data_IF_265298162448
#
_entry.id   IF_265298162448
#
_cell.length_a   1.000
_cell.length_b   1.000
_cell.length_c   1.000
_cell.angle_alpha   90.00
_cell.angle_beta   90.00
_cell.angle_gamma   90.00
#
_symmetry.space_group_name_H-M   'P 1'
#
loop_
_entity.id
_entity.type
_entity.pdbx_description
1 polymer ?
#
# COMPACT_ATOMS: atom_id res chain seq x y z
N UNK A 1 -1.48 6.89 -26.67
CA UNK A 1 -0.94 7.03 -24.96
C UNK A 1 -1.65 6.45 -24.11
N UNK A 2 -1.41 4.91 -23.67
CA UNK A 2 -1.19 4.28 -22.27
C UNK A 2 -0.06 5.35 -21.27
N UNK A 3 -1.08 5.09 -20.22
CA UNK A 3 -0.42 5.63 -18.87
C UNK A 3 0.02 4.41 -17.84
N UNK A 4 1.07 4.31 -17.28
CA UNK A 4 2.02 3.80 -16.68
C UNK A 4 2.07 3.58 -15.46
N UNK A 5 2.15 2.65 -14.21
CA UNK A 5 2.53 3.12 -13.06
C UNK A 5 3.80 3.44 -12.67
N UNK A 6 4.25 4.64 -12.15
CA UNK A 6 5.62 4.85 -11.82
C UNK A 6 5.56 5.11 -10.09
N UNK A 7 6.38 4.49 -9.26
CA UNK A 7 5.90 4.85 -7.92
C UNK A 7 7.57 5.28 -7.38
N UNK A 8 7.43 5.87 -6.46
CA UNK A 8 9.01 6.63 -5.74
C UNK A 8 8.56 7.11 -4.75
N UNK A 9 9.85 7.02 -3.43
CA UNK A 9 9.90 6.95 -2.81
C UNK A 9 11.33 8.15 -2.11
N UNK A 10 10.90 8.94 -0.96
CA UNK A 10 12.29 9.99 -0.51
C UNK A 10 11.82 10.84 0.34
N UNK A 11 13.07 11.54 0.94
CA UNK A 11 12.81 12.32 1.88
C UNK A 11 11.76 13.82 1.63
N UNK A 12 12.15 13.77 0.38
CA UNK A 12 11.13 15.11 0.03
C UNK A 12 10.90 15.05 -1.65
N UNK A 13 9.96 16.06 -1.88
CA UNK A 13 9.53 15.88 -3.47
C UNK A 13 10.41 16.10 -4.68
N UNK A 14 11.45 16.96 -4.01
CA UNK A 14 12.81 17.12 -5.00
C UNK A 14 13.73 16.08 -5.21
N UNK A 15 13.74 14.88 -4.65
CA UNK A 15 14.70 13.50 -3.78
C UNK A 15 13.99 12.31 -3.90
N UNK A 16 12.88 12.04 -4.53
CA UNK A 16 12.83 10.81 -5.01
C UNK A 16 13.06 9.97 -5.45
N UNK A 17 13.11 8.60 -5.13
CA UNK A 17 13.88 7.56 -5.83
C UNK A 17 12.85 6.16 -6.83
N UNK A 18 12.81 5.85 -7.51
CA UNK A 18 12.36 5.21 -8.11
C UNK A 18 12.20 3.63 -7.50
N UNK A 19 10.85 3.15 -6.60
CA UNK A 19 10.88 1.85 -5.85
C UNK A 19 10.93 0.89 -6.87
N UNK A 20 11.76 -0.75 -6.35
CA UNK A 20 11.80 -1.63 -6.60
C UNK A 20 10.35 -2.27 -6.33
N UNK A 21 9.59 -2.01 -6.78
CA UNK A 21 8.33 -2.35 -6.42
C UNK A 21 8.49 -3.91 -6.37
N UNK A 22 7.07 -4.84 -5.27
CA UNK A 22 7.50 -6.11 -5.16
C UNK A 22 9.05 -6.87 -5.05
N UNK A 23 9.92 -5.54 -4.56
CA UNK A 23 11.10 -6.38 -4.42
C UNK A 23 11.60 -5.99 -2.32
N UNK A 24 11.09 -6.74 -1.55
CA UNK A 24 11.09 -6.36 -0.34
C UNK A 24 12.93 -6.10 0.41
N UNK A 25 13.67 -7.40 -0.19
CA UNK A 25 15.12 -7.09 -0.53
C UNK A 25 15.68 -5.99 -0.61
N UNK A 26 15.16 -4.76 -1.39
CA UNK A 26 15.60 -3.50 -2.11
C UNK A 26 14.77 -2.54 -2.06
N UNK A 27 14.23 -2.03 -0.25
CA UNK A 27 13.49 -0.88 -0.07
C UNK A 27 14.66 0.23 -0.10
N UNK A 28 13.66 1.36 -0.52
CA UNK A 28 13.97 2.93 -0.85
C UNK A 28 14.39 3.17 0.62
N UNK A 29 15.82 3.80 0.93
CA UNK A 29 16.30 4.48 2.18
C UNK A 29 16.30 6.12 1.98
N UNK A 30 15.63 6.26 3.16
CA UNK A 30 15.68 7.61 3.68
C UNK A 30 16.66 7.79 4.80
N UNK A 31 17.32 8.94 4.18
CA UNK A 31 18.44 9.39 5.30
C UNK A 31 18.27 10.82 4.81
N UNK A 32 17.71 11.69 6.10
CA UNK A 32 17.67 12.66 6.05
C UNK A 32 17.75 13.18 7.64
N UNK A 33 18.07 14.66 8.14
CA UNK A 33 18.38 15.24 9.34
C UNK A 33 16.87 15.20 10.49
N UNK A 34 15.81 14.95 9.65
CA UNK A 34 14.28 14.54 10.84
C UNK A 34 14.08 13.30 10.67
N UNK A 35 15.16 12.10 9.53
CA UNK A 35 14.50 10.86 9.81
C UNK A 35 15.18 9.65 8.89
N UNK A 36 15.48 8.86 10.06
CA UNK A 36 16.42 7.88 9.40
C UNK A 36 15.61 6.43 8.70
N UNK A 37 15.33 5.82 7.50
CA UNK A 37 14.55 4.77 7.53
C UNK A 37 14.59 4.16 6.28
N UNK A 38 13.70 3.12 5.82
CA UNK A 38 13.42 2.64 4.61
C UNK A 38 12.16 2.42 4.32
N UNK A 39 11.55 2.47 3.12
CA UNK A 39 10.44 2.10 2.66
C UNK A 39 10.38 1.05 1.15
N UNK A 40 9.44 -0.01 1.55
CA UNK A 40 8.83 -0.65 0.16
C UNK A 40 7.77 -0.61 0.02
N UNK A 41 7.14 -0.87 -1.21
CA UNK A 41 5.91 -0.68 -1.81
C UNK A 41 5.78 -2.10 -2.85
N UNK A 42 4.24 -2.44 -2.30
CA UNK A 42 4.05 -4.06 -3.20
C UNK A 42 2.92 -3.56 -3.56
N UNK A 43 2.28 -4.02 -4.76
CA UNK A 43 1.42 -3.83 -5.46
C UNK A 43 0.87 -5.11 -6.40
N UNK A 44 -0.25 -5.46 -6.05
CA UNK A 44 -1.06 -6.72 -6.37
C UNK A 44 -0.91 -6.66 -7.99
N UNK A 45 -0.04 -7.85 -8.87
CA UNK A 45 -0.33 -7.51 -10.56
C UNK A 45 0.24 -6.07 -11.43
N UNK A 46 1.41 -5.68 -10.23
CA UNK A 46 2.13 -4.51 -10.80
C UNK A 46 2.29 -4.66 -12.27
N UNK A 47 1.90 -3.72 -12.94
CA UNK A 47 2.40 -3.05 -14.47
C UNK A 47 2.43 -2.13 -14.67
N UNK A 48 3.54 -1.27 -13.37
CA UNK A 48 4.64 -0.16 -13.48
C UNK A 48 5.73 0.00 -14.20
N UNK A 49 6.31 0.71 -14.25
CA UNK A 49 7.43 1.06 -14.46
C UNK A 49 8.99 0.86 -13.27
N UNK A 50 9.84 -0.39 -14.01
CA UNK A 50 10.99 -1.18 -12.75
C UNK A 50 11.87 0.30 -12.52
N UNK A 51 12.33 0.28 -11.08
CA UNK A 51 13.56 0.43 -10.60
C UNK A 51 14.58 0.71 -11.76
N UNK A 52 15.88 1.64 -12.06
CA UNK A 52 16.96 1.21 -12.55
C UNK A 52 17.68 -0.39 -12.47
N UNK A 53 18.07 -1.46 -13.39
CA UNK A 53 18.39 -2.69 -12.92
C UNK A 53 17.57 -3.89 -12.51
N UNK A 54 16.71 -3.13 -12.00
CA UNK A 54 15.43 -4.44 -11.63
C UNK A 54 14.60 -5.01 -12.09
N UNK A 55 14.31 -6.14 -12.46
CA UNK A 55 13.40 -7.06 -13.05
C UNK A 55 11.36 -6.46 -12.61
N UNK A 56 10.90 -6.50 -13.47
CA UNK A 56 9.67 -6.25 -13.22
C UNK A 56 9.18 -7.71 -12.28
N UNK A 57 8.71 -7.66 -10.92
CA UNK A 57 7.83 -7.87 -10.43
C UNK A 57 6.72 -7.36 -10.16
N UNK A 58 5.38 -8.93 -10.98
CA UNK A 58 4.10 -8.38 -10.92
C UNK A 58 3.31 -8.52 -9.28
N UNK A 59 3.93 -9.36 -8.55
CA UNK A 59 3.27 -10.14 -7.36
C UNK A 59 4.65 -10.36 -6.14
N UNK A 60 4.30 -10.00 -4.74
CA UNK A 60 5.05 -9.62 -3.63
C UNK A 60 4.09 -11.31 -3.61
N UNK A 61 5.35 -12.06 -2.37
CA UNK A 61 4.58 -13.21 -1.98
C UNK A 61 3.57 -12.80 -0.58
N UNK A 62 3.60 -11.58 -0.20
CA UNK A 62 2.57 -10.88 0.54
C UNK A 62 0.98 -11.08 0.43
N UNK A 63 0.82 -11.12 -1.02
CA UNK A 63 -0.71 -11.03 -1.39
C UNK A 63 -0.78 -12.95 -1.45
N UNK A 64 0.05 -13.82 -1.29
CA UNK A 64 0.14 -14.80 -1.05
C UNK A 64 -0.02 -15.54 0.46
N UNK A 65 -0.26 -14.56 1.62
CA UNK A 65 -0.12 -14.83 3.38
C UNK A 65 -1.83 -14.56 2.98
N UNK A 66 -2.03 -14.83 4.47
CA UNK A 66 -3.53 -14.65 5.21
C UNK A 66 -3.43 -13.14 5.83
N UNK A 67 -2.77 -12.61 5.77
CA UNK A 67 -2.07 -11.23 5.94
C UNK A 67 -3.02 -10.21 4.89
N UNK A 68 -2.45 -10.60 3.79
CA UNK A 68 -2.44 -9.65 2.91
C UNK A 68 -3.00 -10.07 1.15
N UNK A 69 -3.86 -11.55 1.08
CA UNK A 69 -4.24 -12.09 0.24
C UNK A 69 -5.44 -11.32 0.00
N UNK A 70 -6.18 -10.15 0.59
CA UNK A 70 -7.30 -9.49 0.28
C UNK A 70 -6.83 -7.79 0.09
N UNK A 71 -5.57 -7.52 -0.40
CA UNK A 71 -5.06 -6.22 -0.32
C UNK A 71 -4.60 -6.35 -1.36
N UNK A 72 -5.23 -4.83 -2.14
CA UNK A 72 -4.16 -4.89 -3.44
C UNK A 72 -3.18 -4.01 -3.71
N UNK A 73 -2.74 -3.36 -2.21
CA UNK A 73 -1.24 -2.70 -2.10
C UNK A 73 -0.71 -3.00 -0.67
N UNK A 74 0.26 -2.20 -0.35
CA UNK A 74 1.23 -2.46 1.14
C UNK A 74 1.83 -1.21 0.99
N UNK A 75 2.22 -0.12 1.73
CA UNK A 75 3.56 0.46 1.68
C UNK A 75 3.99 0.20 3.01
N UNK A 76 4.95 -0.83 3.40
CA UNK A 76 5.79 -0.58 4.49
C UNK A 76 7.18 0.27 4.90
N UNK A 77 7.06 1.06 6.03
CA UNK A 77 8.36 1.54 6.53
C UNK A 77 8.85 1.58 7.64
N UNK A 78 10.10 1.20 7.91
CA UNK A 78 10.92 1.69 9.22
C UNK A 78 11.83 2.11 9.15
N UNK A 79 11.76 3.01 10.41
CA UNK A 79 12.56 3.98 10.86
C UNK A 79 12.93 4.77 12.00
N UNK A 80 13.60 5.86 12.34
CA UNK A 80 13.44 6.38 13.49
C UNK A 80 13.43 7.58 13.29
N UNK A 81 12.53 8.63 13.88
CA UNK A 81 12.47 10.30 14.24
C UNK A 81 13.40 10.80 15.00
N UNK A 82 14.52 11.77 14.30
CA UNK A 82 15.72 12.68 15.38
C UNK A 82 14.90 13.06 16.30
N UNK A 83 13.70 13.96 16.41
CA UNK A 83 13.53 14.30 17.27
C UNK A 83 12.31 13.83 18.33
N UNK A 84 12.10 14.16 19.18
CA UNK A 84 10.82 13.57 19.88
C UNK A 84 9.84 14.24 19.23
N UNK A 85 8.47 13.05 18.33
CA UNK A 85 7.16 13.45 18.06
C UNK A 85 6.31 12.81 18.79
N UNK A 86 4.96 13.86 19.29
CA UNK A 86 3.94 13.09 19.63
C UNK A 86 2.86 12.37 18.73
N UNK A 87 2.67 11.23 19.05
CA UNK A 87 1.58 10.15 17.94
C UNK A 87 0.52 11.06 17.50
N UNK A 88 0.28 12.16 18.55
CA UNK A 88 -1.32 12.87 17.83
C UNK A 88 -0.53 13.85 16.65
N UNK A 89 0.74 14.22 16.80
CA UNK A 89 2.03 14.98 15.43
C UNK A 89 1.76 14.71 14.31
N UNK A 90 2.56 13.07 14.91
CA UNK A 90 2.77 12.10 13.66
C UNK A 90 1.83 11.56 12.55
N UNK A 91 1.41 12.18 11.41
CA UNK A 91 0.82 11.79 10.76
C UNK A 91 0.87 11.16 9.21
N UNK A 92 0.07 10.59 8.64
CA UNK A 92 0.54 10.18 7.12
C UNK A 92 -0.90 10.35 6.95
N UNK A 93 -0.82 10.34 5.49
CA UNK A 93 -1.93 10.48 4.14
C UNK A 93 -1.55 11.19 3.14
N UNK A 94 -2.38 11.70 2.81
CA UNK A 94 -2.39 11.68 1.07
C UNK A 94 -2.46 13.72 1.01
N UNK A 95 -1.19 14.41 0.28
CA UNK A 95 -1.41 15.48 0.01
C UNK A 95 -1.18 15.36 -1.82
N UNK A 96 -2.40 16.45 -1.88
CA UNK A 96 -2.49 17.36 -3.25
C UNK A 96 -2.11 18.65 -3.56
N UNK A 97 -1.10 18.44 -4.87
CA UNK A 97 -0.33 19.73 -5.10
C UNK A 97 -1.20 21.08 -5.73
N UNK A 98 -2.44 20.62 -6.08
CA UNK A 98 -3.52 21.33 -7.14
C UNK A 98 -4.47 21.02 -6.56
N UNK A 99 -5.78 22.27 -6.71
CA UNK A 99 -7.12 21.93 -5.97
C UNK A 99 -8.04 20.39 -6.64
N UNK A 100 -8.41 19.85 -6.07
CA UNK A 100 -9.19 18.63 -6.47
C UNK A 100 -11.07 19.22 -6.53
N UNK A 101 -10.96 20.57 -5.92
CA UNK A 101 -12.84 20.82 -5.48
C UNK A 101 -13.28 21.04 -6.90
N UNK A 102 -12.99 20.96 -8.11
CA UNK A 102 -13.45 21.25 -9.37
C UNK A 102 -13.57 20.15 -9.99
N UNK A 103 -12.83 19.16 -9.44
CA UNK A 103 -13.03 17.59 -10.62
C UNK A 103 -13.23 16.46 -9.14
N UNK A 104 -14.02 17.22 -7.94
CA UNK A 104 -14.12 16.27 -7.08
C UNK A 104 -15.75 15.41 -7.56
N UNK A 105 -16.53 14.10 -7.39
CA UNK A 105 -17.10 13.34 -7.83
C UNK A 105 -17.99 14.12 -7.57
N UNK A 106 -19.74 13.56 -8.25
CA UNK A 106 -20.99 13.73 -7.22
C UNK A 106 -20.80 12.04 -6.60
N UNK A 107 -21.27 12.71 -5.16
CA UNK A 107 -21.05 11.57 -4.51
C UNK A 107 -19.89 11.42 -3.55
N UNK A 108 -19.20 12.37 -3.97
CA UNK A 108 -18.08 12.62 -3.07
C UNK A 108 -17.94 12.45 -1.32
N UNK A 109 -19.79 13.16 -1.12
CA UNK A 109 -19.78 12.74 0.87
C UNK A 109 -19.97 11.84 1.05
N UNK A 110 -20.43 10.37 0.08
CA UNK A 110 -19.82 9.04 0.45
C UNK A 110 -19.05 8.99 0.57
N UNK A 111 -17.73 9.18 -0.43
CA UNK A 111 -15.69 8.58 -0.25
C UNK A 111 -15.57 9.24 1.12
N UNK A 112 -15.95 10.94 0.94
CA UNK A 112 -15.77 11.02 3.07
C UNK A 112 -16.06 9.96 4.01
N UNK A 113 -17.20 9.43 3.59
CA UNK A 113 -18.14 9.43 4.81
C UNK A 113 -17.30 7.52 4.73
N UNK A 114 -16.94 7.42 3.92
CA UNK A 114 -16.37 5.76 3.54
C UNK A 114 -14.81 6.33 4.15
N UNK A 115 -14.30 7.21 4.05
CA UNK A 115 -12.73 7.10 4.90
C UNK A 115 -13.30 7.59 6.38
N UNK A 116 -13.93 8.43 6.45
CA UNK A 116 -14.13 8.20 8.10
C UNK A 116 -14.86 6.70 8.66
N UNK A 117 -15.03 5.47 7.96
CA UNK A 117 -15.43 4.68 8.63
C UNK A 117 -14.36 3.79 8.38
N UNK A 118 -13.61 3.38 7.13
CA UNK A 118 -12.20 3.14 7.72
C UNK A 118 -11.42 3.42 8.81
N UNK A 119 -11.50 4.43 8.51
CA UNK A 119 -10.24 5.10 9.57
C UNK A 119 -11.34 6.47 10.36
N UNK A 120 -11.56 6.18 11.54
CA UNK A 120 -12.25 6.99 12.43
C UNK A 120 -11.60 8.05 12.73
N UNK A 121 -10.03 8.55 12.60
CA UNK A 121 -9.26 9.37 12.63
C UNK A 121 -8.74 10.74 11.87
N UNK A 122 -9.12 9.96 10.60
CA UNK A 122 -9.04 11.32 9.72
C UNK A 122 -9.62 12.41 9.51
N UNK A 123 -8.74 13.24 9.28
CA UNK A 123 -9.00 14.82 8.93
C UNK A 123 -8.74 14.75 7.27
N UNK A 124 -9.35 15.82 7.09
CA UNK A 124 -9.55 15.95 5.64
C UNK A 124 -9.36 17.73 5.48
N UNK A 125 -9.25 18.17 4.06
CA UNK A 125 -10.03 19.64 3.86
C UNK A 125 -9.31 19.10 2.29
N UNK A 126 -10.57 18.73 1.29
CA UNK A 126 -10.41 18.44 0.02
C UNK A 126 -10.94 19.93 -0.68
N UNK A 127 -10.87 20.84 -0.32
CA UNK A 127 -11.26 22.04 -1.34
C UNK A 127 -10.06 23.42 -1.07
N UNK A 128 -9.49 23.10 -0.14
CA UNK A 128 -8.22 23.94 0.17
C UNK A 128 -7.66 23.74 -1.55
N UNK A 129 -6.76 24.88 -1.42
CA UNK A 129 -5.95 25.00 -2.65
C UNK A 129 -4.85 23.82 -2.90
N UNK A 130 -4.44 23.36 -1.54
CA UNK A 130 -3.31 22.14 -1.65
C UNK A 130 -4.51 20.76 -0.34
N UNK A 131 -5.33 20.38 -1.65
CA UNK A 131 -5.87 19.60 -0.41
C UNK A 131 -5.00 18.17 0.05
N UNK A 132 -5.67 18.15 1.06
CA UNK A 132 -5.07 16.87 1.92
C UNK A 132 -6.00 16.11 2.51
N UNK A 133 -5.49 14.88 3.24
CA UNK A 133 -6.39 14.00 3.94
C UNK A 133 -5.15 13.00 4.81
N UNK A 134 -5.25 13.76 6.00
CA UNK A 134 -4.11 13.13 6.91
C UNK A 134 -4.78 12.27 8.13
N UNK A 135 -3.99 11.07 8.63
CA UNK A 135 -4.78 10.89 9.99
C UNK A 135 -3.36 10.28 11.03
N UNK A 136 -3.61 10.21 12.39
CA UNK A 136 -2.19 9.92 12.67
C UNK A 136 -1.28 8.97 12.78
N UNK A 137 -0.43 8.25 12.15
CA UNK A 137 0.43 7.48 11.83
C UNK A 137 0.05 6.04 12.06
N UNK A 138 0.29 5.88 14.00
CA UNK A 138 0.11 4.61 14.44
C UNK A 138 -1.05 4.44 14.66
N UNK A 139 -2.37 4.91 14.10
CA UNK A 139 -3.62 5.04 14.62
C UNK A 139 -4.60 4.35 12.86
N UNK A 140 -3.90 4.63 11.90
CA UNK A 140 -4.13 4.43 10.33
C UNK A 140 -3.59 3.43 9.78
N UNK A 141 -3.01 2.82 10.11
CA UNK A 141 -1.97 1.66 9.40
C UNK A 141 -2.75 0.55 9.61
N UNK A 142 -2.72 -0.67 9.11
CA UNK A 142 -2.69 -1.98 9.24
C UNK A 142 -2.26 -2.69 10.40
N UNK A 143 -1.21 -2.34 10.14
CA UNK A 143 -0.02 -2.98 10.86
C UNK A 143 0.83 -2.01 11.84
N UNK A 144 1.22 -1.91 13.02
CA UNK A 144 2.02 -1.24 13.54
C UNK A 144 3.10 -2.08 14.73
N UNK A 145 4.62 -1.90 14.45
CA UNK A 145 5.27 -2.37 16.10
C UNK A 145 6.41 -1.57 15.79
N UNK A 146 6.73 -1.44 17.30
CA UNK A 146 8.13 -0.46 17.93
C UNK A 146 8.41 -1.04 18.44
N UNK A 147 9.69 -0.70 18.34
CA UNK A 147 11.44 -1.81 18.91
C UNK A 147 12.14 -0.20 19.63
N UNK A 148 12.23 -0.41 20.76
CA UNK A 148 13.21 0.92 21.91
C UNK A 148 14.38 0.05 22.37
N UNK A 149 15.42 0.84 21.54
CA UNK A 149 16.91 0.77 22.08
C UNK A 149 16.93 1.01 23.26
N UNK A 150 18.01 1.01 23.41
CA UNK A 150 18.98 2.14 24.84
C UNK A 150 19.00 3.37 25.12
N UNK A 151 18.59 3.75 25.73
CA UNK A 151 19.09 5.58 24.76
C UNK A 151 19.99 5.70 24.46
N UNK A 152 20.20 6.60 23.73
CA UNK A 152 21.09 7.27 22.79
C UNK A 152 21.91 5.86 22.29
N UNK A 153 21.52 4.69 21.58
CA UNK A 153 22.06 4.02 20.54
C UNK A 153 21.91 4.38 19.38
N UNK A 154 21.00 4.93 18.98
CA UNK A 154 20.95 6.16 17.49
C UNK A 154 21.68 7.30 17.70
N UNK A 155 21.72 8.33 18.55
CA UNK A 155 22.60 8.94 18.62
C UNK A 155 24.28 9.03 17.85
N UNK A 156 24.80 8.03 18.24
CA UNK A 156 25.78 7.89 17.39
C UNK A 156 25.87 7.40 15.83
N UNK A 157 24.68 7.42 15.20
CA UNK A 157 24.93 7.08 13.56
C UNK A 157 24.34 8.66 12.86
N UNK A 158 24.75 9.06 12.10
CA UNK A 158 24.22 9.69 11.12
C UNK A 158 24.19 9.65 9.82
N UNK A 159 23.69 7.90 9.43
CA UNK A 159 24.01 7.55 8.32
C UNK A 159 23.04 6.02 7.96
N UNK A 160 21.81 6.59 7.49
CA UNK A 160 20.75 5.39 7.58
C UNK A 160 21.03 3.99 7.69
N UNK A 161 21.98 3.62 6.40
CA UNK A 161 22.34 2.53 6.04
C UNK A 161 23.26 1.79 7.53
N UNK A 162 24.33 2.75 8.02
CA UNK A 162 24.93 1.95 8.85
C UNK A 162 24.21 1.65 10.63
N UNK A 163 23.03 2.15 10.98
CA UNK A 163 21.88 2.14 11.65
C UNK A 163 21.69 0.74 11.46
N UNK A 164 21.03 0.17 10.40
CA UNK A 164 20.30 -1.17 9.48
C UNK A 164 21.55 -2.44 10.11
N UNK A 165 22.47 -2.03 10.00
CA UNK A 165 23.61 -2.85 10.48
C UNK A 165 24.09 -3.45 11.80
N UNK A 166 23.46 -2.75 12.63
CA UNK A 166 23.71 -2.69 14.13
C UNK A 166 22.65 -3.84 14.66
N UNK A 167 23.15 -4.60 15.66
CA UNK A 167 22.04 -5.86 16.47
C UNK A 167 20.77 -5.13 16.95
N UNK A 168 20.86 -3.77 17.37
CA UNK A 168 19.81 -3.40 18.25
C UNK A 168 18.55 -3.06 16.92
N UNK A 169 19.29 -3.02 15.47
CA UNK A 169 18.02 -2.42 14.96
C UNK A 169 17.17 -3.71 14.29
N UNK A 170 15.95 -3.56 14.44
CA UNK A 170 15.32 -5.02 14.35
C UNK A 170 14.88 -5.13 12.58
N UNK A 171 15.30 -6.47 12.24
CA UNK A 171 15.30 -6.92 10.75
C UNK A 171 13.77 -6.30 10.21
N UNK A 172 14.58 -5.84 8.50
CA UNK A 172 12.77 -5.67 7.87
C UNK A 172 11.90 -6.54 7.88
N UNK A 173 10.39 -6.70 7.72
CA UNK A 173 9.68 -7.58 7.73
C UNK A 173 9.67 -8.19 6.25
N UNK A 174 10.43 -9.31 5.93
CA UNK A 174 10.79 -9.29 4.36
C UNK A 174 10.07 -11.32 3.98
N UNK A 175 9.76 -11.34 3.11
CA UNK A 175 9.43 -13.03 2.87
C UNK A 175 10.43 -13.66 3.44
N UNK A 176 11.52 -14.04 3.06
CA UNK A 176 12.90 -14.80 3.65
C UNK A 176 13.86 -13.79 4.55
N UNK A 177 12.69 -13.41 6.24
CA UNK A 177 13.66 -12.59 6.89
C UNK A 177 13.35 -13.90 8.18
N UNK A 178 13.86 -13.48 9.13
CA UNK A 178 14.45 -14.89 10.43
C UNK A 178 13.38 -14.87 11.22
N UNK A 179 12.09 -14.03 10.95
CA UNK A 179 11.13 -14.18 12.03
C UNK A 179 10.37 -15.14 11.45
N UNK A 180 9.81 -15.75 12.45
CA UNK A 180 8.61 -16.61 12.05
C UNK A 180 7.66 -16.76 11.37
N UNK A 181 7.24 -15.29 11.40
CA UNK A 181 6.23 -14.68 10.83
C UNK A 181 6.88 -13.30 9.44
N UNK A 182 6.56 -13.59 8.42
CA UNK A 182 7.60 -13.16 7.27
C UNK A 182 7.28 -11.41 7.10
N UNK A 183 5.98 -11.03 8.13
CA UNK A 183 5.70 -9.11 7.15
C UNK A 183 5.50 -8.95 9.26
N UNK A 184 5.23 -7.59 8.62
CA UNK A 184 4.53 -6.76 10.18
C UNK A 184 3.65 -6.95 10.63
N UNK A 185 4.00 -6.94 11.82
CA UNK A 185 2.76 -7.13 12.52
C UNK A 185 2.40 -6.18 13.75
N UNK A 186 1.04 -6.51 14.47
CA UNK A 186 0.65 -5.50 15.62
C UNK A 186 1.35 -5.77 17.00
N UNK A 187 2.54 -4.83 17.16
CA UNK A 187 3.40 -5.27 18.25
C UNK A 187 3.51 -3.89 18.65
N UNK A 188 2.97 -2.67 19.14
CA UNK A 188 3.17 -1.55 19.21
C UNK A 188 4.06 -1.38 20.97
N UNK A 189 4.71 -2.45 21.17
CA UNK A 189 5.93 -2.56 22.31
C UNK A 189 5.09 -2.14 23.46
N UNK A 190 4.23 -2.66 23.96
CA UNK A 190 2.96 -2.03 25.26
C UNK A 190 3.06 -0.45 25.11
N UNK A 191 3.50 0.13 24.15
CA UNK A 191 3.62 2.02 24.08
C UNK A 191 4.38 2.33 24.46
N UNK A 192 6.10 1.94 24.20
CA UNK A 192 7.27 2.53 24.19
C UNK A 192 7.54 2.62 25.71
N UNK A 193 7.88 1.28 26.37
CA UNK A 193 8.54 0.66 27.81
C UNK A 193 9.42 1.80 27.74
N UNK A 194 9.29 1.62 29.34
CA UNK A 194 10.87 2.41 29.90
C UNK A 194 11.66 1.63 30.35
N UNK A 195 13.24 2.24 30.73
CA UNK A 195 14.09 1.18 31.58
C UNK A 195 14.34 1.64 32.79
N UNK A 196 13.51 0.48 33.70
CA UNK A 196 13.73 0.56 35.31
C UNK A 196 15.10 -0.36 35.43
N UNK A 197 16.14 0.16 35.86
CA UNK A 197 17.18 -0.67 36.81
C UNK A 197 18.19 -1.68 35.42
N UNK A 198 17.90 -1.33 34.12
CA UNK A 198 18.16 -1.82 32.91
C UNK A 198 17.35 -2.65 32.30
N UNK A 199 16.00 -3.26 32.81
CA UNK A 199 15.07 -3.55 32.27
C UNK A 199 14.14 -2.96 31.67
N UNK A 200 13.64 -3.30 30.91
CA UNK A 200 12.71 -2.56 29.97
C UNK A 200 10.97 -3.27 30.16
N UNK A 201 10.58 -2.00 30.95
CA UNK A 201 9.30 -2.44 31.79
C UNK A 201 8.59 -1.07 31.18
N UNK A 202 6.88 -1.28 31.12
CA UNK A 202 5.56 -0.64 31.31
C UNK A 202 5.70 0.43 31.99
N UNK A 203 5.69 1.96 31.66
CA UNK A 203 5.44 3.00 31.79
C UNK A 203 4.23 2.92 33.17
N UNK A 204 4.36 3.42 34.66
CA UNK A 204 3.47 3.59 35.72
C UNK A 204 2.71 4.67 35.06
N UNK A 205 2.35 5.53 34.28
CA UNK A 205 1.65 6.51 33.49
C UNK A 205 0.72 5.47 32.76
N UNK A 206 0.83 4.63 32.74
CA UNK A 206 0.06 3.53 31.42
C UNK A 206 -0.58 2.24 32.33
N UNK A 207 -0.61 2.16 33.71
CA UNK A 207 -0.83 0.95 34.75
C UNK A 207 -2.86 1.06 34.72
N UNK A 208 -2.98 2.46 34.11
CA UNK A 208 -4.57 2.75 34.56
C UNK A 208 -5.14 2.38 33.33
N UNK A 209 -4.15 1.87 31.91
CA UNK A 209 -4.91 1.17 30.85
C UNK A 209 -3.95 -0.71 30.57
N UNK A 210 -4.00 -0.86 31.75
CA UNK A 210 -3.09 -2.44 31.82
C UNK A 210 -3.88 -3.44 31.07
N UNK A 211 -4.76 -3.32 30.77
CA UNK A 211 -6.24 -4.16 30.03
C UNK A 211 -5.85 -4.79 28.99
N UNK A 212 -6.00 -2.99 28.49
CA UNK A 212 -5.96 -2.69 26.39
C UNK A 212 -4.56 -2.89 26.45
N UNK A 213 -3.66 -2.40 27.15
CA UNK A 213 -2.39 -2.75 27.22
C UNK A 213 -1.55 -4.26 26.62
N UNK A 214 -2.21 -5.07 27.56
CA UNK A 214 -1.97 -6.53 27.72
C UNK A 214 -2.62 -7.34 26.22
N UNK A 215 -3.53 -6.64 25.82
CA UNK A 215 -4.35 -7.25 24.45
C UNK A 215 -3.17 -6.57 23.08
N UNK A 216 -2.18 -5.47 23.01
CA UNK A 216 -1.38 -5.47 22.36
C UNK A 216 -0.33 -5.92 21.68
N UNK A 217 0.03 -6.73 22.41
CA UNK A 217 1.02 -7.69 22.02
C UNK A 217 0.31 -9.18 22.42
N UNK A 218 -0.63 -9.17 21.73
CA UNK A 218 -1.64 -10.53 21.55
C UNK A 218 -1.28 -11.47 20.63
N UNK A 219 -0.61 -12.70 20.51
CA UNK A 219 -0.45 -13.72 19.29
C UNK A 219 -1.63 -13.95 18.32
N UNK A 220 -2.80 -13.78 19.03
CA UNK A 220 -4.02 -12.93 17.60
C UNK A 220 -4.15 -11.85 17.26
N UNK A 221 -3.71 -11.78 16.09
CA UNK A 221 -3.11 -10.74 15.87
C UNK A 221 -4.88 -9.64 15.09
N UNK A 222 -5.85 -10.04 15.14
CA UNK A 222 -6.96 -9.56 15.27
C UNK A 222 -7.05 -9.07 16.22
N UNK A 223 -7.25 -9.56 17.76
CA UNK A 223 -6.79 -8.74 18.62
C UNK A 223 -6.19 -8.02 19.08
N UNK A 224 -4.65 -8.00 18.17
CA UNK A 224 -4.03 -6.72 18.61
C UNK A 224 -4.32 -5.75 18.05
N UNK A 225 -4.49 -5.58 16.70
CA UNK A 225 -4.72 -4.87 15.63
C UNK A 225 -6.28 -3.68 16.59
N UNK A 226 -7.08 -4.64 16.79
CA UNK A 226 -8.33 -4.02 17.57
C UNK A 226 -8.05 -3.01 18.63
N UNK A 227 -7.21 -3.91 19.51
CA UNK A 227 -6.66 -3.57 20.97
C UNK A 227 -5.81 -2.13 20.44
N UNK A 228 -4.94 -1.91 19.80
CA UNK A 228 -4.85 -0.96 18.59
C UNK A 228 -5.72 0.34 18.64
N UNK A 229 -6.10 0.05 17.51
CA UNK A 229 -7.09 1.23 17.06
C UNK A 229 -8.24 1.29 18.18
N UNK A 230 -8.57 0.95 19.05
CA UNK A 230 -9.25 1.36 20.07
C UNK A 230 -8.39 2.35 21.22
N UNK A 231 -7.06 1.97 21.28
CA UNK A 231 -6.49 2.61 21.78
C UNK A 231 -6.16 3.69 21.32
N UNK A 232 -5.04 3.99 20.43
CA UNK A 232 -4.88 4.92 19.57
C UNK A 232 -5.93 5.64 18.73
N UNK A 233 -7.20 5.15 18.85
CA UNK A 233 -8.36 5.93 18.34
C UNK A 233 -8.83 7.06 19.31
N UNK A 234 -8.32 7.04 20.73
CA UNK A 234 -8.58 8.20 21.47
C UNK A 234 -7.10 9.38 21.47
N UNK A 235 -7.85 10.44 21.45
CA UNK A 235 -7.39 11.67 21.18
C UNK A 235 -6.11 11.70 22.17
N UNK A 236 -6.48 11.67 23.11
CA UNK A 236 -5.81 12.08 24.61
C UNK A 236 -4.40 11.22 24.98
N UNK A 237 -5.21 10.07 24.06
CA UNK A 237 -3.77 9.08 24.58
C UNK A 237 -2.71 9.05 22.99
N UNK A 238 -3.43 9.49 22.11
CA UNK A 238 -2.28 9.85 20.99
C UNK A 238 -1.19 10.69 21.74
N UNK A 239 -1.77 11.80 22.64
CA UNK A 239 -1.16 13.52 22.86
C UNK A 239 -0.44 13.14 24.12
N UNK A 240 -0.49 12.00 24.92
CA UNK A 240 0.04 11.64 26.09
C UNK A 240 0.86 10.77 25.72
N UNK A 241 1.21 10.11 24.41
CA UNK A 241 2.39 8.99 23.82
C UNK A 241 3.27 9.98 22.68
N UNK A 242 4.69 9.67 23.20
CA UNK A 242 5.70 10.72 22.23
C UNK A 242 6.47 9.35 22.07
N UNK A 243 6.93 9.61 20.67
CA UNK A 243 7.87 8.43 19.73
C UNK A 243 9.33 8.87 19.98
N UNK A 244 10.15 8.64 20.45
CA UNK A 244 11.15 9.48 20.84
C UNK A 244 12.13 8.74 19.80
N UNK A 245 13.78 9.51 19.42
CA UNK A 245 14.88 8.77 18.79
C UNK A 245 14.92 7.32 18.98
N UNK A 246 15.04 6.90 20.39
CA UNK A 246 15.13 5.70 20.46
C UNK A 246 14.22 4.60 20.33
N UNK A 247 13.16 4.81 19.56
CA UNK A 247 11.74 4.31 19.16
C UNK A 247 12.08 4.06 17.69
N UNK A 248 12.44 2.58 17.14
CA UNK A 248 12.61 2.21 16.13
C UNK A 248 10.67 2.08 15.30
N UNK A 249 10.24 2.79 14.84
CA UNK A 249 9.10 2.16 14.46
C UNK A 249 8.85 1.48 13.39
N UNK A 250 8.36 0.58 13.10
CA UNK A 250 8.13 -0.42 11.86
C UNK A 250 6.23 -0.57 11.36
N UNK A 251 5.76 0.20 10.39
CA UNK A 251 4.56 0.39 10.27
C UNK A 251 4.21 -0.32 8.55
N UNK A 252 2.94 -1.14 8.37
CA UNK A 252 2.80 -1.25 6.79
C UNK A 252 1.13 -0.69 6.91
N UNK A 253 0.79 0.21 5.63
CA UNK A 253 -0.24 0.81 5.19
C UNK A 253 -0.63 0.40 4.55
N UNK A 254 -2.06 -0.82 4.31
CA UNK A 254 -2.32 -1.13 2.89
C UNK A 254 -4.20 -1.51 3.37
N UNK A 255 -4.62 -1.70 1.69
CA UNK A 255 -6.12 -1.96 1.92
C UNK A 255 -6.19 -2.53 0.89
N UNK A 256 -7.44 -3.16 0.22
CA UNK A 256 -8.60 -3.97 -0.93
C UNK A 256 -9.39 -3.00 -1.62
N UNK A 257 -9.45 -1.59 -1.09
CA UNK A 257 -10.21 -0.71 -1.61
C UNK A 257 -9.46 0.17 -2.63
N UNK A 258 -7.99 0.45 -2.81
CA UNK A 258 -7.84 1.37 -4.18
C UNK A 258 -6.80 0.24 -5.24
N UNK A 259 -7.48 -0.24 -6.25
CA UNK A 259 -6.36 -0.73 -7.62
C UNK A 259 -5.62 0.38 -7.47
N UNK A 260 -4.60 0.23 -8.17
CA UNK A 260 -3.39 1.17 -8.22
C UNK A 260 -3.30 1.16 -9.60
N UNK A 261 -3.06 -0.14 -10.22
CA UNK A 261 -3.00 -0.44 -11.71
C UNK A 261 -3.87 0.93 -12.31
N UNK A 262 -5.65 0.35 -11.73
CA UNK A 262 -6.47 1.42 -11.96
C UNK A 262 -6.50 2.81 -12.18
N UNK A 263 -6.15 3.15 -10.85
CA UNK A 263 -6.42 4.13 -10.17
C UNK A 263 -8.05 4.00 -9.62
N UNK A 264 -8.80 2.94 -9.13
CA UNK A 264 -9.94 2.62 -8.91
C UNK A 264 -10.12 2.45 -7.20
N UNK A 265 -11.27 3.19 -6.65
CA UNK A 265 -11.21 3.14 -5.77
C UNK A 265 -12.66 1.95 -5.50
N UNK A 266 -12.84 0.79 -4.77
CA UNK A 266 -14.17 0.04 -4.45
C UNK A 266 -14.90 0.69 -3.25
N UNK A 267 -15.34 0.67 -2.59
CA UNK A 267 -16.67 0.42 -1.88
C UNK A 267 -16.95 -0.62 -1.57
N UNK A 268 -17.18 -1.07 -0.28
CA UNK A 268 -17.36 -2.69 0.38
C UNK A 268 -19.01 -2.26 0.35
N UNK A 269 -20.06 -3.26 0.17
CA UNK A 269 -21.21 -3.55 0.50
C UNK A 269 -21.91 -2.55 -0.31
N UNK A 270 -21.41 -1.70 -1.56
CA UNK A 270 -22.31 -0.99 -2.00
C UNK A 270 -21.89 -1.31 -3.91
N UNK A 271 -21.13 -2.03 -4.10
CA UNK A 271 -20.52 -2.42 -5.68
C UNK A 271 -20.32 -1.08 -6.49
N UNK A 272 -20.16 0.45 -5.81
CA UNK A 272 -19.77 1.27 -6.17
C UNK A 272 -18.20 1.56 -6.49
N UNK A 273 -17.68 1.83 -7.60
CA UNK A 273 -16.54 1.66 -7.58
C UNK A 273 -16.12 3.38 -8.54
N UNK A 274 -15.17 4.09 -7.92
CA UNK A 274 -15.06 5.82 -8.31
C UNK A 274 -13.38 5.75 -9.18
N UNK A 275 -13.69 6.02 -10.64
CA UNK A 275 -11.80 6.09 -11.15
C UNK A 275 -11.79 7.51 -10.26
N UNK A 276 -10.46 7.52 -9.49
CA UNK A 276 -9.75 8.48 -8.89
C UNK A 276 -8.68 9.36 -9.80
N UNK A 277 -8.56 8.61 -11.14
CA UNK A 277 -7.71 9.20 -12.67
C UNK A 277 -8.25 9.93 -12.65
N UNK A 278 -9.65 10.53 -13.00
CA UNK A 278 -10.35 10.94 -13.35
C UNK A 278 -10.08 12.59 -12.54
N UNK A 279 -10.28 12.72 -11.34
CA UNK A 279 -10.60 13.34 -9.91
C UNK A 279 -9.09 14.36 -9.46
N UNK A 280 -7.88 13.30 -9.78
CA UNK A 280 -6.33 13.69 -9.80
C UNK A 280 -5.89 14.36 -10.76
N UNK A 281 -7.18 15.17 -11.73
CA UNK A 281 -6.14 15.84 -13.06
C UNK A 281 -4.84 15.42 -13.26
N UNK A 282 -4.44 14.30 -13.42
CA UNK A 282 -3.84 14.17 -13.68
C UNK A 282 -2.21 14.20 -12.94
N UNK A 283 -2.49 15.17 -11.71
CA UNK A 283 -1.15 15.02 -10.58
C UNK A 283 -0.92 13.35 -10.12
N UNK A 284 0.06 13.74 -9.01
CA UNK A 284 0.69 12.79 -8.55
C UNK A 284 -0.19 12.40 -7.32
N UNK A 285 -0.62 11.35 -6.96
CA UNK A 285 -1.16 11.16 -5.83
C UNK A 285 0.10 10.44 -4.60
N UNK A 286 0.22 11.29 -3.53
CA UNK A 286 1.51 11.65 -2.87
C UNK A 286 0.97 11.26 -0.98
N UNK A 287 1.24 9.74 -0.71
CA UNK A 287 1.50 9.54 0.98
C UNK A 287 2.94 10.73 1.04
N UNK A 288 2.41 10.88 2.67
CA UNK A 288 3.42 11.99 3.29
C UNK A 288 3.31 11.39 4.53
N UNK A 289 4.41 11.00 4.90
CA UNK A 289 4.85 10.95 6.53
C UNK A 289 5.48 12.39 7.21
N UNK A 290 4.34 13.05 7.98
CA UNK A 290 4.92 14.20 8.67
C UNK A 290 4.81 14.49 9.93
N UNK A 291 5.27 15.58 10.68
CA UNK A 291 4.60 16.32 11.82
C UNK A 291 4.01 17.24 11.21
N UNK A 292 2.61 17.06 11.88
CA UNK A 292 1.62 17.76 11.54
C UNK A 292 1.99 20.01 11.82
N UNK A 293 2.20 19.67 12.97
CA UNK A 293 2.60 21.11 13.81
C UNK A 293 4.35 21.66 13.16
N UNK A 294 4.96 20.91 13.23
CA UNK A 294 6.05 21.89 12.63
C UNK A 294 6.60 21.75 11.29
N UNK A 295 5.67 20.88 10.48
CA UNK A 295 5.95 20.41 8.97
C UNK A 295 7.23 19.67 8.17
N UNK A 296 7.58 19.27 9.07
CA UNK A 296 8.75 18.87 9.40
C UNK A 296 8.48 17.42 8.08
N UNK A 297 8.77 16.66 6.91
CA UNK A 297 8.36 15.97 6.25
C UNK A 297 9.66 14.67 6.68
N UNK A 298 8.82 13.40 6.67
CA UNK A 298 10.21 12.18 6.93
C UNK A 298 10.51 11.01 6.20
N UNK A 299 8.77 10.99 5.29
CA UNK A 299 9.43 10.35 4.50
C UNK A 299 8.24 10.37 3.40
N UNK A 300 8.29 10.73 2.20
CA UNK A 300 7.33 10.42 0.96
C UNK A 300 6.99 8.73 0.28
N UNK A 301 6.15 8.68 -0.17
CA UNK A 301 5.53 7.68 -1.34
C UNK A 301 4.94 8.16 -2.47
N UNK A 302 5.21 8.59 -3.78
CA UNK A 302 4.41 9.25 -4.79
C UNK A 302 4.63 8.22 -5.63
N UNK A 303 2.66 8.32 -6.32
CA UNK A 303 2.24 7.19 -7.02
C UNK A 303 1.84 8.21 -8.44
N UNK A 304 2.48 7.90 -9.35
CA UNK A 304 2.71 8.64 -10.59
C UNK A 304 2.20 8.54 -11.95
N UNK A 305 1.19 8.45 -12.73
CA UNK A 305 0.83 7.70 -13.86
C UNK A 305 1.39 8.37 -15.09
N UNK A 306 2.71 8.14 -15.34
CA UNK A 306 3.28 8.42 -16.37
C UNK A 306 2.87 8.08 -18.07
N UNK A 307 3.18 8.86 -19.15
CA UNK A 307 3.66 8.18 -20.27
C UNK A 307 3.71 7.08 -21.27
N UNK A 308 3.62 6.37 -21.60
CA UNK A 308 4.57 5.14 -21.81
C UNK A 308 5.61 5.61 -23.03
N UNK A 309 6.59 5.68 -22.91
CA UNK A 309 7.79 6.59 -24.08
C UNK A 309 8.05 4.98 -24.95
N UNK A 310 7.51 3.91 -25.15
CA UNK A 310 7.60 2.98 -25.71
C UNK A 310 6.38 2.81 -27.34
N UNK A 311 5.42 3.59 -27.09
CA UNK A 311 4.54 3.79 -28.10
C UNK A 311 5.67 4.62 -29.61
N UNK A 312 6.07 3.69 -29.93
CA UNK A 312 6.45 4.13 -31.47
C UNK A 312 5.41 4.44 -32.49
N UNK A 313 5.22 5.71 -32.95
CA UNK A 313 4.47 5.97 -33.78
C UNK A 313 4.86 4.95 -35.01
N UNK A 314 3.63 4.23 -35.13
CA UNK A 314 3.53 3.23 -36.79
C UNK A 314 3.42 4.53 -37.50
N UNK A 315 4.25 5.21 -38.23
CA UNK A 315 3.89 6.04 -39.50
C UNK A 315 3.90 5.23 -40.45
N UNK A 316 2.29 5.15 -41.26
CA UNK A 316 2.13 4.69 -42.01
C UNK A 316 3.05 5.60 -43.81
N UNK A 317 4.28 5.33 -43.98
CA UNK A 317 4.58 6.13 -44.73
C UNK A 317 4.34 5.85 -46.36
N UNK A 318 3.68 6.35 -47.23
CA UNK A 318 3.54 5.11 -48.50
C UNK A 318 4.12 4.80 -49.19
N UNK A 319 3.92 3.78 -50.06
CA UNK A 319 4.36 3.34 -51.35
C UNK A 319 3.57 2.97 -52.26
N UNK A 320 3.05 4.12 -53.07
CA UNK A 320 1.55 3.73 -53.73
C UNK A 320 2.64 4.16 -55.23
N UNK A 321 2.14 2.76 -55.74
CA UNK A 321 2.72 2.67 -57.27
C UNK A 321 2.01 0.76 -58.11
N UNK A 322 0.87 2.27 -58.90
CA UNK A 322 0.59 1.87 -60.01
C UNK A 322 1.37 1.51 -61.06
N UNK A 323 1.74 0.74 -62.29
CA UNK A 323 1.02 -0.04 -62.98
C UNK A 323 1.50 -1.38 -63.34
N UNK A 324 1.00 -2.56 -63.88
CA UNK A 324 0.74 -2.61 -65.44
C UNK A 324 0.04 -3.95 -65.80
N UNK A 325 -0.81 -4.25 -66.36
CA UNK A 325 -1.12 -5.52 -66.54
C UNK A 325 -0.62 -6.64 -67.93
N UNK A 326 -1.04 -7.73 -67.13
CA UNK A 326 -0.87 -9.15 -68.79
C UNK A 326 -2.16 -9.98 -67.70
N UNK A 327 -3.08 -10.06 -69.55
CA UNK A 327 -4.13 -11.01 -69.01
C UNK A 327 -3.66 -12.39 -69.62
N UNK A 328 -5.01 -13.37 -69.23
CA UNK A 328 -5.09 -14.97 -70.14
C UNK A 328 -4.30 -16.12 -69.08
N UNK A 329 -4.80 -17.12 -69.72
CA UNK A 329 -6.04 -18.09 -69.71
C UNK A 329 -6.42 -19.03 -68.91
N UNK A 330 -8.20 -19.67 -69.05
CA UNK A 330 -8.67 -20.70 -68.68
C UNK A 330 -7.89 -22.03 -68.35
N UNK A 331 -8.73 -22.70 -67.11
CA UNK A 331 -8.91 -24.15 -67.67
C UNK A 331 -9.98 -24.55 -66.34
N UNK A 332 -10.82 -25.69 -67.03
CA UNK A 332 -11.98 -26.20 -66.23
C UNK A 332 -11.56 -27.77 -66.01
N UNK A 333 -11.90 -28.08 -65.45
CA UNK A 333 -13.23 -28.47 -64.98
C UNK A 333 -13.80 -29.57 -63.72
N UNK A 334 -15.23 -29.87 -63.60
CA UNK A 334 -15.96 -31.08 -63.06
C UNK A 334 -15.28 -32.17 -62.29
N UNK A 335 -15.87 -32.56 -61.43
CA UNK A 335 -17.41 -32.91 -60.98
C UNK A 335 -17.68 -33.64 -59.70
N UNK A 336 -18.21 -33.98 -59.52
CA UNK A 336 -19.62 -34.46 -58.27
C UNK A 336 -18.67 -35.65 -56.82
N UNK A 337 -18.97 -35.73 -56.00
CA UNK A 337 -20.73 -36.03 -55.30
C UNK A 337 -21.01 -36.93 -54.78
N UNK A 338 -21.51 -36.90 -54.21
CA UNK A 338 -22.63 -38.02 -53.06
C UNK A 338 -21.93 -38.78 -52.19
N UNK A 339 -22.55 -39.20 -50.91
CA UNK A 339 -23.63 -39.81 -49.96
C UNK A 339 -22.96 -40.94 -49.62
N UNK A 340 -23.48 -41.31 -48.36
CA UNK A 340 -24.71 -41.46 -47.50
C UNK A 340 -24.38 -42.20 -46.02
N UNK A 341 -25.24 -41.88 -44.98
CA UNK A 341 -25.53 -42.83 -43.97
C UNK A 341 -25.17 -42.13 -42.86
N UNK A 342 -25.69 -42.42 -41.33
CA UNK A 342 -26.75 -43.00 -41.01
C UNK A 342 -25.74 -44.00 -40.58
N UNK A 343 -26.32 -44.76 -39.28
CA UNK A 343 -27.59 -44.43 -38.08
C UNK A 343 -26.50 -44.88 -36.58
N UNK A 344 -27.21 -45.50 -35.49
CA UNK A 344 -28.10 -44.70 -34.68
C UNK A 344 -28.36 -45.13 -33.12
N UNK A 345 -29.15 -44.18 -32.13
CA UNK A 345 -29.71 -44.68 -31.05
C UNK A 345 -28.44 -44.24 -30.18
N UNK A 346 -29.15 -43.19 -28.90
CA UNK A 346 -30.21 -43.39 -28.36
C UNK A 346 -30.17 -44.06 -26.88
N UNK A 347 -31.15 -43.56 -26.15
CA UNK A 347 -31.59 -43.99 -24.58
C UNK A 347 -30.55 -43.50 -23.28
N UNK A 348 -30.86 -43.36 -22.14
CA UNK A 348 -32.70 -42.65 -21.68
C UNK A 348 -32.19 -42.16 -20.10
N UNK A 349 -33.45 -41.60 -19.30
CA UNK A 349 -33.62 -41.25 -18.35
C UNK A 349 -32.48 -41.36 -17.17
N UNK A 350 -32.97 -40.23 -15.82
CA UNK A 350 -34.92 -39.76 -15.33
C UNK A 350 -33.65 -38.99 -14.27
N UNK A 351 -34.81 -38.23 -14.01
CA UNK A 351 -35.05 -37.47 -12.73
C UNK A 351 -35.13 -37.74 -10.85
N UNK A 352 -34.69 -37.50 -10.04
CA UNK A 352 -34.83 -37.89 -8.79
C UNK A 352 -34.92 -36.71 -7.99
N UNK A 353 -35.75 -36.95 -7.02
CA UNK A 353 -35.90 -35.73 -6.09
C UNK A 353 -35.65 -35.64 -4.44
N UNK A 354 -35.02 -34.17 -4.53
CA UNK A 354 -35.54 -34.20 -2.67
C UNK A 354 -35.24 -35.15 -1.51
N UNK A 355 -34.59 -34.42 -0.03
CA UNK A 355 -35.22 -34.95 0.64
C UNK A 355 -34.84 -34.25 1.83
N UNK A 356 -35.57 -33.88 3.04
CA UNK A 356 -35.27 -33.27 4.22
C UNK A 356 -34.69 -33.95 5.41
N UNK A 357 -33.99 -33.59 6.37
CA UNK A 357 -34.52 -33.64 7.84
C UNK A 357 -33.15 -33.64 8.66
N UNK A 358 -32.09 -32.48 9.85
CA UNK A 358 -32.57 -32.24 10.84
C UNK A 358 -32.78 -33.03 12.19
N UNK A 359 -31.96 -33.37 12.89
CA UNK A 359 -31.39 -32.84 13.88
C UNK A 359 -30.23 -33.70 14.52
N UNK A 360 -29.27 -33.00 15.54
CA UNK A 360 -29.31 -32.80 16.86
C UNK A 360 -28.17 -31.54 17.18
#
# INVERSE_FOLDING_TARGET
MTKTLSISAGPSVDALEILAVNHDDKPVVIDSGDFHGRVTVRIKDFRGVPAEGVPIAKNASYFSEPYGDSMTYSIQAQGVFTEEVSAADLVFGNMFDHPLRDSLPYGTSIALRFASFVDPTIQHDLYADKPWAFSPLLATVYRAQANRAEPGTWSAHNVAKTMFEDKAWPPFPTPDGESKEHFTRDDIAPLFKTYDNGELVVSKDLEKDKDAIASLGSPDQSVASHARAKWLGIKQHREDLMVTPDDVITVDFCNGYIDFNQLHLKIPYGGLEFDLGKYYNGQPVRYVCKNIRTKKIYFIVQFDLVEDKDEKEVTDSDSNAATTDVAQEDSKDNTNGSEDGTQDNADDNATGELNKEKSS
#
